data_IF_612479027190
#
_entry.id   IF_612479027190
#
_cell.length_a   1.000
_cell.length_b   1.000
_cell.length_c   1.000
_cell.angle_alpha   90.00
_cell.angle_beta   90.00
_cell.angle_gamma   90.00
#
_symmetry.space_group_name_H-M   'P 1'
#
loop_
_entity.id
_entity.type
_entity.pdbx_description
1 polymer ?
#
# COMPACT_ATOMS: atom_id res chain seq x y z
N UNK A 1 8.27 -13.50 -37.78
CA UNK A 1 9.40 -13.67 -36.82
C UNK A 1 8.37 -13.99 -35.36
N UNK A 2 9.01 -15.13 -35.13
CA UNK A 2 7.86 -15.45 -33.74
C UNK A 2 8.78 -15.73 -32.68
N UNK A 3 8.46 -15.12 -31.84
CA UNK A 3 10.01 -15.62 -30.37
C UNK A 3 8.70 -16.37 -29.60
N UNK A 4 8.84 -17.52 -29.86
CA UNK A 4 8.67 -18.38 -28.31
C UNK A 4 9.43 -18.26 -27.36
N UNK A 5 8.72 -17.83 -26.14
CA UNK A 5 9.52 -17.70 -24.63
C UNK A 5 9.70 -19.24 -24.44
N UNK A 6 10.15 -19.73 -24.07
CA UNK A 6 10.62 -20.89 -23.64
C UNK A 6 10.43 -21.01 -21.83
N UNK A 7 10.12 -20.69 -21.44
CA UNK A 7 10.28 -20.56 -19.90
C UNK A 7 10.24 -21.69 -19.14
N UNK A 8 11.12 -22.40 -19.38
CA UNK A 8 11.40 -23.35 -18.03
C UNK A 8 10.40 -23.36 -16.83
N UNK A 9 9.23 -24.02 -16.22
CA UNK A 9 9.02 -23.96 -15.31
C UNK A 9 10.04 -24.14 -14.49
N UNK A 10 10.79 -22.64 -13.82
CA UNK A 10 11.46 -22.92 -12.49
C UNK A 10 10.16 -23.08 -11.29
N UNK A 11 10.01 -24.09 -10.43
CA UNK A 11 9.90 -24.44 -8.79
C UNK A 11 9.60 -22.82 -8.52
N UNK A 12 8.49 -22.19 -8.29
CA UNK A 12 8.30 -21.32 -7.02
C UNK A 12 9.42 -21.53 -6.25
N UNK A 13 10.19 -20.76 -5.59
CA UNK A 13 10.84 -20.52 -4.38
C UNK A 13 10.45 -21.60 -3.17
N UNK A 14 10.53 -22.28 -2.31
CA UNK A 14 10.31 -22.80 -1.93
C UNK A 14 10.71 -22.55 -0.01
N UNK A 15 11.56 -21.51 -0.04
CA UNK A 15 12.36 -20.49 0.92
C UNK A 15 11.83 -18.83 0.57
N UNK A 16 10.59 -18.42 0.70
CA UNK A 16 10.28 -17.01 0.89
C UNK A 16 11.02 -16.23 2.37
N UNK A 17 11.71 -15.55 1.98
CA UNK A 17 12.30 -14.95 3.36
C UNK A 17 11.30 -14.71 4.70
N UNK A 18 11.37 -15.52 5.60
CA UNK A 18 10.25 -15.05 6.32
C UNK A 18 10.72 -14.01 7.36
N UNK A 19 11.47 -13.53 7.08
CA UNK A 19 11.95 -12.07 7.31
C UNK A 19 12.49 -10.84 6.51
N UNK A 20 12.00 -9.89 5.95
CA UNK A 20 12.40 -8.93 5.08
C UNK A 20 13.60 -8.14 5.94
N UNK A 21 13.95 -7.70 5.66
CA UNK A 21 15.21 -6.49 5.78
C UNK A 21 14.25 -5.27 6.17
N UNK A 22 14.24 -4.17 6.87
CA UNK A 22 13.55 -3.08 6.86
C UNK A 22 14.05 -2.41 5.27
N UNK A 23 13.35 -1.22 5.10
CA UNK A 23 13.31 -0.92 3.63
C UNK A 23 14.12 0.06 3.98
N UNK A 24 15.60 0.40 3.29
CA UNK A 24 16.39 1.65 3.47
C UNK A 24 15.67 3.29 3.28
N UNK A 25 15.48 3.78 4.19
CA UNK A 25 14.40 5.32 3.89
C UNK A 25 15.55 5.76 2.72
N UNK A 26 16.91 5.69 3.02
CA UNK A 26 17.20 6.66 1.35
C UNK A 26 17.62 5.95 -0.09
N UNK A 27 16.69 4.68 0.03
CA UNK A 27 16.13 4.22 -1.15
C UNK A 27 14.98 4.89 -1.99
N UNK A 28 14.34 5.38 -0.58
CA UNK A 28 12.66 5.30 -1.26
C UNK A 28 12.98 6.23 -2.37
N UNK A 29 12.34 6.15 -4.05
CA UNK A 29 12.41 6.63 -5.04
C UNK A 29 11.15 8.10 -5.33
N UNK A 30 10.19 7.98 -4.20
CA UNK A 30 8.55 8.53 -4.59
C UNK A 30 7.79 8.45 -3.81
N UNK A 31 7.23 9.64 -3.63
CA UNK A 31 5.91 9.68 -2.73
C UNK A 31 5.10 9.54 -3.23
N UNK A 32 4.21 8.94 -2.09
CA UNK A 32 2.14 8.85 -2.74
C UNK A 32 1.57 9.34 -1.68
N UNK A 33 0.56 10.27 -1.94
CA UNK A 33 -0.60 10.60 -0.69
C UNK A 33 -2.19 9.30 -1.11
N UNK A 34 -2.01 8.72 -0.59
CA UNK A 34 -3.87 7.92 -0.60
C UNK A 34 -5.12 8.39 0.73
N UNK A 35 -6.39 8.61 -0.22
CA UNK A 35 -7.28 8.87 0.87
C UNK A 35 -8.70 8.16 0.43
N UNK A 36 -8.50 7.32 2.00
CA UNK A 36 -9.82 6.64 1.70
C UNK A 36 -11.08 7.44 2.33
N UNK A 37 -12.05 7.41 1.70
CA UNK A 37 -13.52 8.17 1.94
C UNK A 37 -14.42 7.13 1.55
N UNK A 38 -15.66 7.67 2.44
CA UNK A 38 -17.53 7.30 2.40
C UNK A 38 -17.87 8.45 2.22
N UNK A 39 -18.64 8.17 0.60
CA UNK A 39 -19.47 9.41 0.72
C UNK A 39 -20.15 8.87 -0.72
N UNK A 40 -21.40 10.00 -0.81
CA UNK A 40 -22.18 9.28 -2.10
C UNK A 40 -23.71 9.08 -1.50
N UNK A 41 -24.69 9.26 -2.60
CA UNK A 41 -25.77 8.73 -2.69
C UNK A 41 -26.18 7.89 -4.03
N UNK A 42 -26.29 6.77 -3.97
CA UNK A 42 -26.05 5.44 -2.86
C UNK A 42 -24.72 5.65 -2.27
N UNK A 43 -24.39 5.29 -0.96
CA UNK A 43 -22.86 5.17 -0.62
C UNK A 43 -22.17 5.05 -0.92
N UNK A 44 -20.90 5.09 -1.17
CA UNK A 44 -19.82 4.86 -1.51
C UNK A 44 -18.65 4.92 -0.76
N UNK A 45 -18.20 3.74 -1.20
CA UNK A 45 -16.68 3.65 -0.55
C UNK A 45 -15.32 4.13 -1.52
N UNK A 46 -14.35 4.97 -1.19
CA UNK A 46 -13.53 5.58 -2.26
C UNK A 46 -12.55 5.65 -2.02
N UNK A 47 -11.54 5.25 -2.91
CA UNK A 47 -10.15 5.67 -2.63
C UNK A 47 -9.95 6.89 -3.79
N UNK A 48 -8.89 7.65 -3.14
CA UNK A 48 -8.89 9.23 -3.88
C UNK A 48 -10.36 9.92 -4.95
N UNK A 49 -11.30 9.78 -3.86
CA UNK A 49 -12.48 10.16 -4.28
C UNK A 49 -13.17 9.85 -5.50
N UNK A 50 -12.97 8.22 -6.24
CA UNK A 50 -12.63 7.18 -6.84
C UNK A 50 -13.70 6.13 -6.16
N UNK A 51 -14.78 5.80 -6.46
CA UNK A 51 -15.38 4.33 -6.60
C UNK A 51 -14.65 3.33 -7.29
N UNK A 52 -14.45 2.27 -6.72
CA UNK A 52 -13.86 0.99 -7.85
C UNK A 52 -15.15 0.78 -8.93
N UNK A 53 -14.77 0.87 -10.03
CA UNK A 53 -15.28 0.05 -11.55
C UNK A 53 -14.63 -0.88 -11.65
N UNK A 54 -14.90 -1.59 -12.38
CA UNK A 54 -14.23 -3.51 -12.41
C UNK A 54 -13.50 -3.22 -13.53
N UNK A 55 -13.43 -1.87 -14.31
CA UNK A 55 -13.19 -2.03 -16.01
C UNK A 55 -11.94 -1.16 -16.17
N UNK A 56 -12.29 0.21 -15.15
CA UNK A 56 -11.44 1.53 -15.17
C UNK A 56 -11.06 1.79 -13.75
N UNK A 57 -9.86 1.26 -13.45
CA UNK A 57 -9.64 2.04 -11.98
C UNK A 57 -8.28 1.51 -12.02
N UNK A 58 -6.90 2.12 -12.44
CA UNK A 58 -5.77 2.50 -12.21
C UNK A 58 -5.77 3.51 -11.41
N UNK A 59 -5.29 3.49 -9.72
CA UNK A 59 -5.20 4.57 -9.19
C UNK A 59 -3.26 4.71 -9.51
N UNK A 60 -2.39 4.08 -9.26
CA UNK A 60 -1.21 4.50 -9.12
C UNK A 60 -0.53 3.18 -10.47
N UNK A 61 0.76 3.57 -10.91
CA UNK A 61 1.93 3.06 -11.66
C UNK A 61 2.79 2.60 -10.91
N UNK A 62 3.44 2.19 -9.59
CA UNK A 62 4.55 2.06 -9.76
C UNK A 62 5.80 1.44 -10.42
N UNK A 63 6.53 1.76 -9.82
CA UNK A 63 8.04 1.29 -11.08
C UNK A 63 8.77 0.09 -10.21
N UNK A 64 8.83 -1.22 -10.93
CA UNK A 64 9.28 -2.55 -10.45
C UNK A 64 10.69 -2.18 -10.06
N UNK A 65 10.94 -3.24 -8.68
CA UNK A 65 12.62 -2.94 -7.97
C UNK A 65 12.89 -1.53 -8.00
N UNK A 66 11.52 -1.02 -7.23
CA UNK A 66 12.24 0.45 -6.49
C UNK A 66 11.07 0.20 -5.09
N UNK A 67 11.49 1.08 -4.28
CA UNK A 67 10.34 1.62 -2.75
C UNK A 67 9.87 3.18 -2.98
N UNK A 68 8.88 2.82 -2.27
CA UNK A 68 7.87 4.21 -2.65
C UNK A 68 7.33 4.59 -1.21
N UNK A 69 7.52 5.67 -0.61
CA UNK A 69 6.68 6.45 0.97
C UNK A 69 5.34 6.57 0.23
N UNK A 70 4.36 6.04 0.96
CA UNK A 70 3.05 5.79 0.83
C UNK A 70 2.73 6.39 2.36
N UNK A 71 1.56 7.71 1.79
CA UNK A 71 1.10 8.35 3.38
C UNK A 71 -0.43 8.03 3.03
N UNK A 72 -0.90 6.81 3.58
CA UNK A 72 -2.35 6.48 3.64
C UNK A 72 -3.13 7.38 4.71
N UNK A 73 -4.12 7.92 4.25
CA UNK A 73 -5.30 8.90 5.40
C UNK A 73 -6.41 7.95 5.32
N UNK A 74 -7.24 8.02 6.24
CA UNK A 74 -8.71 7.11 6.45
C UNK A 74 -9.21 7.73 7.75
N UNK A 75 -10.41 6.95 7.76
CA UNK A 75 -11.63 7.46 9.24
C UNK A 75 -11.33 6.04 9.73
N UNK A 76 -10.75 5.28 10.23
CA UNK A 76 -11.64 3.98 10.83
C UNK A 76 -11.00 2.56 9.57
N UNK A 77 -10.53 2.53 8.77
CA UNK A 77 -10.57 1.56 7.78
C UNK A 77 -9.28 1.00 7.66
N UNK A 78 -9.19 -0.96 7.88
CA UNK A 78 -8.19 -1.39 7.15
C UNK A 78 -7.93 -0.95 5.23
N UNK A 79 -6.38 -1.03 5.28
CA UNK A 79 -6.04 -0.47 4.03
C UNK A 79 -4.96 -1.35 3.65
N UNK A 80 -5.35 -2.21 2.55
CA UNK A 80 -4.88 -3.73 1.89
C UNK A 80 -4.15 -3.27 0.92
N UNK A 81 -2.86 -3.79 0.49
CA UNK A 81 -2.76 -3.61 -0.81
C UNK A 81 -2.00 -5.29 -1.39
N UNK A 82 -2.50 -5.90 -2.62
CA UNK A 82 -2.33 -6.71 -2.77
C UNK A 82 -0.80 -6.59 -3.33
N UNK A 83 -0.39 -8.23 -3.61
CA UNK A 83 1.17 -8.65 -4.32
C UNK A 83 2.31 -7.87 -3.51
N UNK A 84 2.34 -6.67 -3.06
CA UNK A 84 3.36 -5.81 -2.40
C UNK A 84 3.54 -5.99 -1.08
N UNK A 85 4.19 -6.53 -0.34
CA UNK A 85 4.66 -6.34 1.07
C UNK A 85 4.82 -4.90 1.40
N UNK A 86 4.04 -3.91 2.33
CA UNK A 86 5.19 -3.19 3.18
C UNK A 86 5.37 -2.74 4.53
N UNK A 87 6.45 -2.29 4.35
CA UNK A 87 7.13 -1.65 6.42
C UNK A 87 6.04 -0.29 6.53
N UNK A 88 5.20 -0.60 7.78
CA UNK A 88 4.31 0.53 8.63
C UNK A 88 5.54 1.33 9.33
N UNK A 89 6.03 2.55 8.94
CA UNK A 89 6.89 3.29 9.58
C UNK A 89 5.88 4.47 10.69
N UNK A 90 4.86 4.83 10.61
CA UNK A 90 4.28 6.12 11.52
C UNK A 90 2.87 5.18 11.16
N UNK A 91 2.12 5.99 12.34
CA UNK A 91 0.62 5.93 13.08
C UNK A 91 0.33 7.27 13.44
N UNK A 92 -0.46 8.51 12.48
CA UNK A 92 -0.84 9.68 13.19
C UNK A 92 -0.03 10.24 12.99
N UNK A 93 1.41 10.31 12.39
CA UNK A 93 2.24 10.91 12.28
C UNK A 93 2.96 10.68 13.50
N UNK A 94 3.43 9.66 14.61
CA UNK A 94 4.19 8.89 15.33
C UNK A 94 5.03 7.68 14.98
N UNK A 95 6.18 7.86 14.54
CA UNK A 95 6.81 6.69 14.42
C UNK A 95 6.55 5.26 15.05
N UNK A 96 6.98 4.20 14.83
CA UNK A 96 6.97 3.07 15.81
C UNK A 96 7.75 2.52 16.11
N UNK A 97 8.21 2.33 17.12
CA UNK A 97 9.78 1.73 17.95
C UNK A 97 10.40 0.44 17.36
N UNK A 98 9.13 -0.27 16.20
CA UNK A 98 9.59 -1.25 15.39
C UNK A 98 8.71 -1.52 14.21
N UNK A 99 9.56 -0.90 12.82
CA UNK A 99 9.03 -1.25 11.52
C UNK A 99 8.86 -2.38 11.31
N UNK A 100 7.38 -2.73 10.78
CA UNK A 100 6.76 -4.36 10.70
C UNK A 100 6.55 -4.35 9.15
N UNK A 101 6.86 -5.50 8.47
CA UNK A 101 6.48 -5.95 7.28
C UNK A 101 4.56 -6.56 7.21
N UNK A 102 4.12 -6.03 6.85
CA UNK A 102 2.27 -6.21 6.43
C UNK A 102 2.12 -5.84 5.12
N UNK A 103 0.79 -6.59 5.03
CA UNK A 103 0.14 -6.44 3.86
C UNK A 103 -1.39 -5.75 4.54
N UNK A 104 -1.60 -5.62 5.34
CA UNK A 104 -2.49 -4.23 5.81
C UNK A 104 -2.66 -3.99 6.94
N UNK A 105 -2.85 -2.02 6.77
CA UNK A 105 -2.45 -1.70 7.92
C UNK A 105 -4.14 -0.87 8.43
N UNK A 106 -4.36 -0.77 9.83
CA UNK A 106 -5.86 -0.11 10.17
C UNK A 106 -5.21 1.63 10.23
N UNK A 107 -6.27 2.40 9.46
CA UNK A 107 -5.90 3.75 9.64
C UNK A 107 -6.74 3.99 10.46
N UNK A 108 -6.40 4.23 11.73
CA UNK A 108 -7.62 5.03 12.84
C UNK A 108 -8.18 6.31 12.54
N UNK A 109 -9.70 6.39 13.27
CA UNK A 109 -10.14 7.60 13.51
C UNK A 109 -9.56 8.53 14.56
N UNK A 110 -8.78 9.38 14.35
CA UNK A 110 -8.69 10.10 15.73
C UNK A 110 -10.23 10.78 16.23
N UNK A 111 -10.23 10.67 17.39
CA UNK A 111 -10.93 11.10 17.91
C UNK A 111 -11.44 12.53 17.99
N UNK A 112 -12.07 13.19 16.50
CA UNK A 112 -12.28 14.70 16.16
C UNK A 112 -12.06 15.24 15.21
N UNK A 113 -12.84 14.39 13.70
CA UNK A 113 -13.05 14.42 12.59
C UNK A 113 -11.75 14.69 11.84
N UNK A 114 -10.44 14.81 12.72
CA UNK A 114 -9.28 14.67 11.76
C UNK A 114 -8.99 12.92 11.35
N UNK A 115 -8.63 13.14 10.13
CA UNK A 115 -8.39 11.41 9.11
C UNK A 115 -7.30 11.26 9.76
N UNK A 116 -6.83 10.24 10.89
CA UNK A 116 -5.94 9.07 10.95
C UNK A 116 -4.57 9.08 9.68
N UNK A 117 -3.29 8.65 10.24
CA UNK A 117 -2.70 8.15 9.10
C UNK A 117 -2.04 7.47 9.44
N UNK A 118 -1.36 6.92 8.59
CA UNK A 118 -0.75 5.25 8.24
C UNK A 118 0.69 5.94 7.01
N UNK A 119 1.96 6.01 7.76
CA UNK A 119 2.79 5.68 6.70
C UNK A 119 3.59 4.44 6.42
N UNK A 120 3.48 4.28 4.91
CA UNK A 120 4.21 2.76 4.83
C UNK A 120 5.47 2.89 3.61
N UNK A 121 6.12 2.07 3.39
CA UNK A 121 7.35 1.61 2.52
C UNK A 121 6.84 0.92 1.96
#
# INVERSE_FOLDING_TARGET
>A
MTVAASGSDQAAPTDLPHQFDNVNPDSVVGERITYFSIGGSPTQFKVNGMAFMSTEVISENPTVNTSERWNVYGNGHPYHIHVNPFQVTQFSGKETDFPMWKDVVYVQSDSGAVSGSAEIL
#
